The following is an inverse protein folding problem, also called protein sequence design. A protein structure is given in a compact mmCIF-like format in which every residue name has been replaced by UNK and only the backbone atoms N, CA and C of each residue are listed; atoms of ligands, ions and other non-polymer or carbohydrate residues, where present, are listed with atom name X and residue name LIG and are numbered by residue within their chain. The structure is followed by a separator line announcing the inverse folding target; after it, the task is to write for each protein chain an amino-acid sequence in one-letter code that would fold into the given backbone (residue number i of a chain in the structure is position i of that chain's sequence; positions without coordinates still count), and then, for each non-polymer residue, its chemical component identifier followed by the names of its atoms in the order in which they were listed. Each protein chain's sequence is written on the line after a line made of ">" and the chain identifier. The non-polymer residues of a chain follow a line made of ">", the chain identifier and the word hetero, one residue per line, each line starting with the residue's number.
data_IF_091250988451
#
_entry.id   IF_091250988451
#
_cell.length_a   1.000
_cell.length_b   1.000
_cell.length_c   1.000
_cell.angle_alpha   90.00
_cell.angle_beta   90.00
_cell.angle_gamma   90.00
#
_symmetry.space_group_name_H-M   'P 1'
#
loop_
_entity.id
_entity.type
_entity.pdbx_description
1 polymer ?
#
# COMPACT_ATOMS: atom_id res chain seq x y z
N UNK A 1 -36.86 -26.30 14.80
CA UNK A 1 -36.11 -26.70 14.10
C UNK A 1 -35.32 -25.24 14.48
N UNK A 2 -33.86 -24.93 14.65
CA UNK A 2 -33.38 -24.03 14.81
C UNK A 2 -32.63 -23.91 13.58
N UNK A 3 -33.67 -22.72 12.67
CA UNK A 3 -32.87 -22.61 11.42
C UNK A 3 -31.31 -21.50 11.45
N UNK A 4 -30.36 -22.13 12.35
CA UNK A 4 -28.76 -21.49 12.39
C UNK A 4 -28.67 -21.03 10.82
N UNK A 5 -29.00 -19.44 11.26
CA UNK A 5 -28.58 -18.66 10.02
C UNK A 5 -27.06 -18.69 10.05
N UNK A 6 -26.34 -19.61 8.98
CA UNK A 6 -25.12 -19.51 9.02
C UNK A 6 -25.03 -17.83 8.66
N UNK A 7 -23.95 -17.22 9.12
CA UNK A 7 -23.24 -15.78 9.26
C UNK A 7 -22.47 -16.32 8.24
N UNK A 8 -22.05 -15.12 6.62
CA UNK A 8 -21.46 -15.39 5.77
C UNK A 8 -19.79 -14.45 6.56
N UNK A 9 -18.72 -14.60 6.30
CA UNK A 9 -17.45 -14.02 6.66
C UNK A 9 -18.01 -12.65 6.62
N UNK A 10 -17.21 -11.97 7.42
CA UNK A 10 -16.98 -10.40 7.14
C UNK A 10 -16.50 -10.11 5.32
N UNK A 11 -17.54 -9.14 4.92
CA UNK A 11 -16.82 -8.81 3.26
C UNK A 11 -16.45 -7.38 4.22
N UNK A 12 -14.52 -7.50 3.47
CA UNK A 12 -14.30 -6.00 3.23
C UNK A 12 -14.22 -5.79 1.93
N UNK A 13 -13.92 -4.10 1.37
CA UNK A 13 -13.78 -3.93 0.08
C UNK A 13 -12.37 -3.19 0.34
N UNK A 14 -11.41 -3.50 -0.56
CA UNK A 14 -10.21 -2.78 -1.30
C UNK A 14 -10.62 -1.64 -1.77
N UNK A 15 -10.09 -0.37 -1.72
CA UNK A 15 -9.74 0.18 -1.93
C UNK A 15 -8.48 0.92 -2.63
N UNK A 16 -7.77 0.62 -3.94
CA UNK A 16 -5.89 0.84 -4.21
C UNK A 16 -6.47 2.12 -4.91
N UNK A 17 -5.06 3.11 -4.50
CA UNK A 17 -4.70 4.35 -5.52
C UNK A 17 -4.10 3.34 -6.96
N UNK A 18 -4.86 4.26 -8.27
CA UNK A 18 -4.47 3.01 -9.45
C UNK A 18 -3.25 3.65 -10.04
N UNK A 19 -2.48 3.19 -9.66
CA UNK A 19 -0.88 3.17 -9.56
C UNK A 19 -0.45 1.60 -9.65
N UNK A 20 0.62 0.98 -10.40
CA UNK A 20 1.16 -0.07 -10.25
C UNK A 20 1.25 -1.16 -9.09
N UNK A 21 2.14 0.07 -8.38
CA UNK A 21 3.05 -0.73 -6.92
C UNK A 21 1.66 -0.47 -6.21
N UNK A 22 0.85 0.45 -6.24
CA UNK A 22 -0.38 0.21 -4.88
C UNK A 22 -1.26 -0.93 -4.88
N UNK A 23 -1.54 -0.89 -6.40
CA UNK A 23 -2.51 -2.03 -6.21
C UNK A 23 -1.70 -3.50 -6.14
N UNK A 24 -0.72 -3.62 -6.45
CA UNK A 24 0.22 -4.87 -6.79
C UNK A 24 0.46 -4.89 -4.97
N UNK A 25 0.65 -4.30 -4.46
CA UNK A 25 1.00 -4.02 -2.84
C UNK A 25 -0.63 -4.40 -2.06
N UNK A 26 -1.38 -4.06 -2.41
CA UNK A 26 -2.77 -4.57 -1.63
C UNK A 26 -3.44 -5.67 -2.25
N UNK A 27 -3.17 -6.31 -3.36
CA UNK A 27 -3.58 -7.33 -3.61
C UNK A 27 -2.44 -8.30 -2.96
N UNK A 28 -1.19 -8.22 -2.35
CA UNK A 28 -1.15 -9.27 -1.13
C UNK A 28 -1.57 -8.94 -0.02
N UNK A 29 -2.17 -7.91 0.41
CA UNK A 29 -2.85 -7.89 1.79
C UNK A 29 -4.20 -8.80 1.39
N UNK A 30 -4.65 -8.16 -0.01
CA UNK A 30 -5.91 -9.18 -0.44
C UNK A 30 -6.12 -10.59 0.02
N UNK A 31 -4.81 -10.99 -0.47
CA UNK A 31 -4.96 -13.18 -0.53
C UNK A 31 -4.58 -13.11 0.96
N UNK A 32 -3.88 -12.59 1.68
CA UNK A 32 -4.09 -12.42 3.19
C UNK A 32 -5.12 -12.82 3.85
N UNK A 33 -5.75 -11.53 3.46
CA UNK A 33 -7.28 -11.49 4.26
C UNK A 33 -8.34 -12.69 3.88
N UNK A 34 -8.08 -12.85 2.41
CA UNK A 34 -9.06 -13.96 1.81
C UNK A 34 -8.62 -15.31 2.69
N UNK A 35 -7.07 -15.69 2.59
CA UNK A 35 -6.30 -16.90 3.13
C UNK A 35 -7.44 -16.69 4.74
N UNK A 36 -7.11 -15.50 5.45
CA UNK A 36 -7.84 -15.48 6.55
C UNK A 36 -9.20 -16.17 6.60
N UNK A 37 -9.85 -15.85 5.60
CA UNK A 37 -11.37 -16.50 5.06
C UNK A 37 -12.19 -15.25 5.45
N UNK A 38 -11.94 -14.63 4.91
CA UNK A 38 -12.83 -12.69 4.87
C UNK A 38 -13.12 -12.89 3.55
N UNK A 39 -14.41 -12.25 3.50
CA UNK A 39 -14.96 -11.97 1.64
C UNK A 39 -14.42 -10.29 1.68
N UNK A 40 -13.31 -10.44 0.16
CA UNK A 40 -12.74 -9.19 -0.24
C UNK A 40 -13.50 -8.84 -2.00
N UNK A 41 -13.69 -8.10 -2.02
CA UNK A 41 -13.74 -6.68 -3.31
C UNK A 41 -12.83 -6.07 -3.24
N UNK A 42 -12.18 -6.01 -4.43
CA UNK A 42 -10.92 -5.05 -4.89
C UNK A 42 -11.41 -4.22 -5.88
N UNK A 43 -11.43 -3.00 -5.22
CA UNK A 43 -12.36 -1.81 -6.09
C UNK A 43 -11.23 -1.15 -7.16
N UNK A 44 -11.21 -1.29 -8.57
CA UNK A 44 -10.23 -0.74 -9.12
C UNK A 44 -10.80 -0.21 -10.01
N UNK A 45 -10.24 0.94 -10.67
CA UNK A 45 -10.29 2.01 -12.00
C UNK A 45 -10.39 0.84 -12.76
N UNK A 46 -11.14 1.63 -13.96
CA UNK A 46 -11.13 0.91 -15.43
C UNK A 46 -9.88 0.73 -15.95
N UNK A 47 -8.92 1.06 -16.42
CA UNK A 47 -7.81 0.29 -16.80
C UNK A 47 -7.18 -0.32 -16.23
N UNK A 48 -7.04 -0.37 -14.63
CA UNK A 48 -6.56 -1.49 -13.43
C UNK A 48 -7.33 -2.30 -13.55
N UNK A 49 -8.38 -2.60 -13.47
CA UNK A 49 -9.90 -3.43 -13.74
C UNK A 49 -9.30 -4.43 -15.13
N UNK A 50 -9.17 -3.99 -16.33
CA UNK A 50 -9.17 -4.39 -17.42
C UNK A 50 -7.87 -5.39 -17.94
N UNK A 51 -6.58 -4.55 -16.77
CA UNK A 51 -5.03 -5.48 -16.46
C UNK A 51 -5.18 -6.49 -15.89
N UNK A 52 -5.88 -6.27 -14.83
CA UNK A 52 -5.70 -7.31 -13.70
C UNK A 52 -7.08 -9.20 -14.36
N UNK A 53 -8.13 -8.25 -15.14
CA UNK A 53 -8.87 -9.46 -15.50
C UNK A 53 -8.27 -9.96 -16.65
N UNK A 54 -7.33 -9.53 -17.17
CA UNK A 54 -6.69 -9.90 -18.98
C UNK A 54 -4.92 -10.99 -18.38
N UNK A 55 -5.00 -10.54 -17.09
CA UNK A 55 -3.57 -11.67 -16.44
C UNK A 55 -4.24 -12.73 -15.65
N UNK A 56 -3.49 -13.88 -16.32
CA UNK A 56 -3.95 -15.18 -15.95
C UNK A 56 -3.39 -15.61 -14.65
N UNK A 57 -2.28 -15.21 -14.54
CA UNK A 57 -1.68 -15.48 -12.99
C UNK A 57 -2.13 -14.32 -12.10
N UNK A 58 -2.79 -13.56 -12.09
CA UNK A 58 -3.97 -12.66 -11.09
C UNK A 58 -5.23 -13.74 -10.90
N UNK A 59 -5.66 -14.22 -12.33
CA UNK A 59 -6.88 -14.90 -11.89
C UNK A 59 -6.51 -16.28 -11.35
N UNK A 60 -5.80 -16.78 -11.92
CA UNK A 60 -4.94 -18.40 -11.15
C UNK A 60 -4.82 -18.14 -9.70
N UNK A 61 -4.32 -17.15 -9.24
CA UNK A 61 -4.51 -16.56 -7.76
C UNK A 61 -5.27 -16.07 -7.01
N UNK A 62 -6.53 -15.99 -7.43
CA UNK A 62 -7.70 -15.50 -6.61
C UNK A 62 -8.57 -16.61 -6.84
N UNK A 63 -8.57 -17.45 -8.00
CA UNK A 63 -9.92 -18.20 -8.35
C UNK A 63 -10.06 -19.27 -7.24
N UNK A 64 -8.82 -19.12 -6.40
CA UNK A 64 -8.96 -20.95 -5.01
C UNK A 64 -9.57 -19.84 -3.77
N UNK A 65 -9.95 -18.50 -3.99
CA UNK A 65 -11.01 -18.10 -2.82
C UNK A 65 -12.49 -17.48 -3.55
N UNK A 66 -13.31 -18.47 -3.46
CA UNK A 66 -14.64 -17.74 -3.96
C UNK A 66 -15.34 -16.31 -3.02
N UNK A 67 -14.41 -16.02 -2.08
CA UNK A 67 -14.97 -14.64 -1.39
C UNK A 67 -14.47 -13.19 -1.95
N UNK A 68 -13.52 -13.66 -3.06
CA UNK A 68 -12.68 -13.02 -3.61
C UNK A 68 -13.80 -11.76 -4.96
N UNK A 69 -13.76 -11.21 -4.91
CA UNK A 69 -14.39 -10.68 -6.54
C UNK A 69 -13.48 -9.02 -6.78
N UNK A 70 -12.81 -8.90 -7.94
CA UNK A 70 -12.91 -7.95 -8.54
C UNK A 70 -14.12 -7.05 -8.79
N UNK A 71 -14.13 -5.38 -8.54
CA UNK A 71 -14.98 -5.11 -9.15
C UNK A 71 -14.58 -3.35 -10.01
N UNK A 72 -15.47 -3.48 -10.67
CA UNK A 72 -14.97 -1.62 -11.39
C UNK A 72 -15.81 -0.35 -11.17
N UNK A 73 -14.50 0.38 -10.52
CA UNK A 73 -15.50 1.43 -10.52
C UNK A 73 -15.84 2.31 -11.25
N UNK A 74 -15.92 2.04 -12.45
CA UNK A 74 -16.06 2.71 -13.82
C UNK A 74 -15.83 4.27 -13.55
N UNK A 75 -14.26 4.53 -14.09
CA UNK A 75 -14.19 6.18 -13.16
C UNK A 75 -14.64 6.81 -14.60
N UNK A 76 -14.71 6.41 -15.99
CA UNK A 76 -14.74 6.62 -16.89
C UNK A 76 -13.34 7.55 -17.18
N UNK A 77 -12.61 7.47 -17.06
CA UNK A 77 -11.03 7.97 -17.83
C UNK A 77 -10.63 7.03 -18.53
N UNK A 78 -9.84 7.38 -19.38
CA UNK A 78 -9.44 6.94 -20.98
C UNK A 78 -8.16 6.39 -20.46
N UNK A 79 -7.55 5.45 -21.18
CA UNK A 79 -6.47 4.84 -20.48
C UNK A 79 -5.10 5.97 -20.85
N UNK A 80 -3.81 6.24 -19.47
CA UNK A 80 -2.78 7.19 -19.85
C UNK A 80 -2.14 6.15 -20.46
N UNK A 81 -1.89 7.17 -21.99
CA UNK A 81 -1.83 7.07 -23.17
C UNK A 81 -0.66 5.42 -23.41
N UNK A 82 -0.61 5.28 -24.48
CA UNK A 82 0.32 4.02 -25.05
C UNK A 82 1.39 4.45 -25.26
N UNK A 83 1.87 4.85 -24.02
CA UNK A 83 3.35 5.22 -23.46
C UNK A 83 3.85 3.57 -22.78
N UNK A 84 5.07 2.77 -23.36
CA UNK A 84 5.36 1.11 -22.57
C UNK A 84 5.36 1.61 -20.96
N UNK A 85 6.46 2.86 -20.94
CA UNK A 85 6.97 3.72 -20.13
C UNK A 85 6.74 4.90 -19.49
N UNK A 86 5.26 4.96 -18.75
CA UNK A 86 4.79 6.73 -18.65
C UNK A 86 5.65 7.06 -16.97
N UNK A 87 6.57 8.73 -17.58
CA UNK A 87 6.80 9.37 -16.44
C UNK A 87 6.42 9.46 -15.25
N UNK A 88 6.85 9.63 -14.44
CA UNK A 88 6.61 9.54 -13.01
C UNK A 88 5.65 11.07 -13.12
N UNK A 89 5.54 12.18 -13.79
CA UNK A 89 4.73 13.29 -13.60
C UNK A 89 3.36 12.87 -14.41
N UNK A 90 3.46 12.27 -15.45
CA UNK A 90 2.05 11.68 -16.05
C UNK A 90 1.74 10.56 -15.34
N UNK A 91 2.31 9.49 -14.37
CA UNK A 91 1.52 8.96 -13.58
C UNK A 91 0.94 10.05 -12.16
N UNK A 92 1.65 11.02 -12.09
CA UNK A 92 1.58 11.88 -11.14
C UNK A 92 -0.16 12.42 -11.71
N UNK A 93 0.24 13.28 -12.62
CA UNK A 93 -1.17 13.70 -13.20
C UNK A 93 -2.64 12.61 -13.77
N UNK A 94 -2.30 11.73 -13.79
CA UNK A 94 -3.44 10.59 -13.96
C UNK A 94 -3.94 10.18 -12.41
N UNK A 95 -3.07 10.28 -11.37
CA UNK A 95 -3.63 9.95 -9.82
C UNK A 95 -4.29 11.11 -9.66
N UNK A 96 -4.31 12.22 -9.88
CA UNK A 96 -4.91 13.44 -9.19
C UNK A 96 -6.57 13.23 -10.05
N UNK A 97 -6.13 13.41 -11.57
CA UNK A 97 -7.23 13.34 -12.32
C UNK A 97 -8.42 11.95 -12.05
N UNK A 98 -7.94 10.83 -11.07
CA UNK A 98 -9.14 9.87 -10.76
C UNK A 98 -8.96 10.39 -9.40
N UNK A 99 -8.44 10.86 -8.72
CA UNK A 99 -9.23 11.49 -7.28
C UNK A 99 -10.41 12.47 -7.72
N UNK A 100 -10.16 13.08 -8.88
CA UNK A 100 -11.68 13.59 -8.71
C UNK A 100 -13.22 13.44 -9.19
N UNK A 101 -12.70 12.06 -10.66
CA UNK A 101 -13.55 11.61 -10.25
C UNK A 101 -14.03 10.54 -9.50
N UNK A 102 -13.04 9.60 -8.81
CA UNK A 102 -13.27 8.74 -8.00
C UNK A 102 -14.42 9.19 -6.88
N UNK A 103 -14.16 9.96 -6.43
CA UNK A 103 -15.14 10.86 -5.14
C UNK A 103 -16.85 9.84 -5.15
N UNK A 104 -17.10 10.82 -6.29
CA UNK A 104 -18.86 10.66 -6.52
C UNK A 104 -19.03 8.74 -6.53
N UNK A 105 -18.25 8.12 -7.42
CA UNK A 105 -18.62 6.62 -7.93
C UNK A 105 -18.16 6.10 -6.88
N UNK A 106 -17.13 6.63 -5.86
CA UNK A 106 -17.28 5.66 -5.06
C UNK A 106 -17.96 5.20 -3.57
N UNK A 107 -19.04 6.89 -3.47
CA UNK A 107 -20.56 7.33 -2.84
C UNK A 107 -21.36 6.42 -3.04
N UNK A 108 -21.30 6.24 -4.84
CA UNK A 108 -22.03 5.12 -5.79
C UNK A 108 -22.08 4.19 -5.36
N UNK A 109 -20.77 3.54 -5.19
CA UNK A 109 -20.67 2.11 -5.20
C UNK A 109 -21.05 1.42 -3.50
N UNK A 110 -20.61 2.73 -2.50
CA UNK A 110 -21.07 2.32 -0.87
C UNK A 110 -22.65 2.12 -1.17
N UNK A 111 -23.57 3.43 -1.66
CA UNK A 111 -24.80 3.73 -1.23
C UNK A 111 -25.67 2.44 -2.13
N UNK A 112 -25.18 2.40 -3.18
CA UNK A 112 -25.91 1.22 -4.24
C UNK A 112 -26.08 -0.13 -3.57
N UNK A 113 -27.39 -0.41 -3.38
CA UNK A 113 -28.08 -1.72 -2.36
C UNK A 113 -27.28 -3.02 -2.60
N UNK A 114 -26.86 -3.72 -1.76
CA UNK A 114 -26.09 -4.30 -1.82
C UNK A 114 -26.28 -6.03 -2.53
N UNK A 115 -27.35 -5.72 -3.47
CA UNK A 115 -28.15 -6.49 -4.70
C UNK A 115 -27.07 -6.45 -5.92
N UNK A 116 -26.27 -5.41 -6.23
CA UNK A 116 -25.35 -5.78 -7.57
C UNK A 116 -24.46 -6.44 -7.07
N UNK A 117 -23.93 -6.90 -5.86
CA UNK A 117 -22.63 -7.50 -5.00
C UNK A 117 -22.99 -8.95 -5.61
N UNK A 118 -23.53 -9.48 -5.65
CA UNK A 118 -24.46 -10.93 -5.46
C UNK A 118 -24.80 -11.40 -6.95
N UNK A 119 -24.50 -10.99 -8.30
CA UNK A 119 -24.46 -11.53 -9.61
C UNK A 119 -23.69 -12.71 -9.67
N UNK A 120 -23.68 -13.62 -8.70
CA UNK A 120 -23.26 -15.21 -9.15
C UNK A 120 -24.51 -15.92 -9.61
N UNK A 121 -24.19 -16.56 -10.58
CA UNK A 121 -25.08 -17.46 -11.04
C UNK A 121 -25.18 -18.97 -10.21
N UNK A 122 -26.39 -18.36 -9.04
CA UNK A 122 -26.85 -19.75 -8.97
C UNK A 122 -27.92 -19.36 -7.86
N UNK A 123 -29.16 -19.97 -8.86
CA UNK A 123 -30.50 -19.65 -8.19
C UNK A 123 -30.95 -20.57 -7.17
N UNK A 124 -31.10 -20.62 -5.66
CA UNK A 124 -31.51 -21.31 -5.63
C UNK A 124 -31.31 -20.87 -3.52
N UNK A 125 -30.36 -20.19 -3.31
CA UNK A 125 -30.18 -19.86 -2.08
C UNK A 125 -30.51 -18.13 -1.54
N UNK A 126 -31.40 -18.45 -0.20
CA UNK A 126 -32.20 -16.96 0.08
C UNK A 126 -31.47 -15.91 0.02
N UNK A 127 -31.41 -14.57 -0.95
CA UNK A 127 -30.79 -13.40 -0.78
C UNK A 127 -30.42 -12.73 0.60
N UNK A 128 -28.94 -13.47 0.80
CA UNK A 128 -28.27 -13.34 1.51
C UNK A 128 -27.71 -11.98 1.41
N UNK A 129 -27.83 -10.82 2.47
CA UNK A 129 -27.24 -9.23 2.55
C UNK A 129 -25.96 -9.74 2.95
N UNK A 130 -24.85 -9.42 2.23
CA UNK A 130 -23.44 -9.26 3.00
C UNK A 130 -23.39 -8.07 2.66
N UNK A 131 -23.43 -7.21 4.17
CA UNK A 131 -22.98 -5.72 4.23
C UNK A 131 -21.46 -6.06 4.11
N UNK A 132 -21.00 -4.31 3.51
CA UNK A 132 -19.43 -4.24 3.44
C UNK A 132 -19.37 -4.30 5.21
N UNK A 133 -18.64 -4.83 5.79
CA UNK A 133 -18.02 -4.67 7.35
C UNK A 133 -16.78 -3.90 7.57
N UNK A 134 -16.66 -3.64 6.38
CA UNK A 134 -15.18 -2.34 6.50
C UNK A 134 -14.29 -2.25 5.08
N UNK A 135 -14.26 -0.91 5.18
CA UNK A 135 -13.41 -0.61 3.92
C UNK A 135 -11.86 -0.38 4.44
N UNK A 136 -10.95 -1.30 3.65
CA UNK A 136 -9.57 -0.93 3.25
C UNK A 136 -9.10 0.03 2.08
N UNK A 137 -8.28 1.20 2.29
CA UNK A 137 -8.60 2.28 1.20
C UNK A 137 -7.18 2.47 1.40
N UNK A 138 -6.48 2.70 0.29
CA UNK A 138 -5.31 3.37 0.41
C UNK A 138 -4.61 4.86 0.71
N UNK A 139 -3.96 5.16 1.47
CA UNK A 139 -3.22 6.09 2.06
C UNK A 139 -3.67 7.48 1.21
N UNK A 140 -3.26 7.64 -0.09
CA UNK A 140 -3.29 8.30 -1.10
C UNK A 140 -5.47 8.13 -1.60
N UNK A 141 -5.99 8.11 -1.54
CA UNK A 141 -7.39 7.97 -1.36
C UNK A 141 -7.82 8.26 0.22
N UNK A 142 -7.04 8.52 1.33
CA UNK A 142 -8.18 8.99 2.39
C UNK A 142 -8.55 11.10 2.85
N UNK A 143 -8.33 11.44 1.44
CA UNK A 143 -8.45 12.59 0.84
C UNK A 143 -10.20 12.97 0.95
N UNK A 144 -10.83 11.72 0.37
CA UNK A 144 -12.23 11.80 0.26
C UNK A 144 -12.95 10.40 1.14
N UNK A 145 -12.15 9.69 0.67
CA UNK A 145 -13.00 7.76 0.98
C UNK A 145 -12.86 7.76 2.58
N UNK A 146 -12.28 8.72 3.49
CA UNK A 146 -12.52 8.56 5.01
C UNK A 146 -13.64 9.60 5.37
N UNK A 147 -14.30 10.76 4.52
CA UNK A 147 -15.26 11.33 4.83
C UNK A 147 -16.55 10.36 3.91
N UNK A 148 -16.26 10.10 2.73
CA UNK A 148 -17.56 9.29 2.02
C UNK A 148 -17.99 8.03 3.53
N UNK A 149 -17.28 6.90 4.09
CA UNK A 149 -17.39 6.19 4.46
C UNK A 149 -17.68 6.58 5.69
N UNK A 150 -17.77 7.21 6.58
CA UNK A 150 -17.95 8.18 7.63
C UNK A 150 -19.98 8.45 7.46
N UNK A 151 -19.68 9.27 6.21
CA UNK A 151 -21.54 9.48 6.02
C UNK A 151 -22.04 7.90 5.49
N UNK A 152 -21.48 6.85 5.18
CA UNK A 152 -21.82 5.67 5.01
C UNK A 152 -22.20 4.93 6.11
N UNK A 153 -21.67 5.38 7.26
CA UNK A 153 -21.86 4.68 8.30
C UNK A 153 -20.73 3.45 8.44
N UNK A 154 -19.71 3.07 7.52
CA UNK A 154 -18.73 1.87 7.20
C UNK A 154 -17.27 2.28 7.61
N UNK A 155 -16.70 1.71 8.63
CA UNK A 155 -15.83 1.35 9.23
C UNK A 155 -14.39 1.55 8.55
N UNK A 156 -13.72 2.08 8.48
CA UNK A 156 -12.63 2.88 7.37
C UNK A 156 -11.06 2.47 7.97
N UNK A 157 -10.42 1.70 7.56
CA UNK A 157 -8.69 1.65 7.63
C UNK A 157 -8.20 2.04 6.09
N UNK A 158 -6.87 2.79 6.93
CA UNK A 158 -5.97 3.06 6.10
C UNK A 158 -4.19 2.20 5.53
N UNK A 159 -4.51 2.12 4.52
CA UNK A 159 -3.34 1.19 3.88
C UNK A 159 -2.25 2.09 3.48
N UNK A 160 -0.82 2.06 4.09
CA UNK A 160 0.27 2.98 3.71
C UNK A 160 0.88 2.10 2.95
N UNK A 161 1.52 1.71 1.79
CA UNK A 161 2.91 1.11 1.15
C UNK A 161 4.10 1.57 1.25
N UNK A 162 3.97 3.01 1.77
CA UNK A 162 5.63 3.96 1.74
C UNK A 162 6.11 3.67 3.24
N UNK A 163 7.02 4.33 3.52
CA UNK A 163 8.07 4.17 4.61
C UNK A 163 7.40 4.82 5.50
N UNK A 164 6.76 4.25 6.82
CA UNK A 164 6.77 5.06 7.99
C UNK A 164 7.28 6.68 8.84
N UNK A 165 8.56 5.88 8.16
CA UNK A 165 9.50 7.48 8.30
C UNK A 165 9.15 8.72 7.40
N UNK A 166 8.99 8.15 6.18
CA UNK A 166 8.57 9.24 4.83
C UNK A 166 6.86 9.85 5.67
N UNK A 167 6.27 8.74 6.08
CA UNK A 167 4.41 9.00 6.44
C UNK A 167 4.84 10.52 7.99
N UNK A 168 5.51 9.64 8.88
CA UNK A 168 5.88 10.59 9.47
C UNK A 168 6.00 11.73 9.75
N UNK A 169 7.16 12.68 8.46
CA UNK A 169 7.36 13.72 8.35
C UNK A 169 7.29 14.42 7.34
N UNK A 170 5.74 13.95 6.92
CA UNK A 170 4.67 14.16 6.09
C UNK A 170 3.40 14.58 7.45
N UNK A 171 3.04 14.38 7.88
CA UNK A 171 2.81 14.36 9.50
C UNK A 171 3.11 15.39 9.95
N UNK A 172 4.10 15.84 10.04
CA UNK A 172 4.69 16.49 10.92
C UNK A 172 5.58 17.77 10.31
N UNK A 173 4.68 17.90 8.83
CA UNK A 173 4.46 19.34 7.95
C UNK A 173 4.19 20.66 8.88
N UNK A 174 2.81 20.64 9.62
CA UNK A 174 2.67 21.85 10.28
C UNK A 174 3.57 22.30 11.12
N UNK A 175 4.57 21.19 12.12
CA UNK A 175 5.92 22.08 12.40
C UNK A 175 6.85 22.40 11.52
N UNK A 176 7.44 21.72 10.78
CA UNK A 176 8.35 22.03 9.91
C UNK A 176 8.22 23.22 9.11
N UNK A 177 6.46 23.70 8.86
CA UNK A 177 6.19 25.07 7.84
C UNK A 177 6.88 25.98 9.94
N UNK A 178 6.17 25.45 11.31
CA UNK A 178 6.15 26.42 11.74
C UNK A 178 7.58 26.92 12.22
N UNK A 179 8.68 26.27 12.15
CA UNK A 179 9.94 26.01 12.82
C UNK A 179 11.15 26.72 11.02
N UNK A 180 10.11 27.23 9.93
CA UNK A 180 10.54 27.98 8.78
C UNK A 180 11.02 26.81 8.79
N UNK A 181 11.65 25.28 8.70
CA UNK A 181 12.48 24.17 7.57
C UNK A 181 11.33 24.30 6.43
N UNK A 182 10.40 23.94 6.27
CA UNK A 182 9.79 23.99 4.55
C UNK A 182 8.78 25.41 4.46
N UNK A 183 8.93 25.99 2.99
CA UNK A 183 9.37 25.67 2.04
C UNK A 183 10.99 26.05 2.61
N UNK A 184 11.92 25.28 1.66
CA UNK A 184 13.03 25.53 1.72
C UNK A 184 13.84 26.90 1.70
N UNK A 185 14.34 27.38 2.71
CA UNK A 185 15.42 28.69 2.18
C UNK A 185 16.92 28.35 2.17
N UNK A 186 16.95 28.83 0.69
CA UNK A 186 17.72 28.42 -0.26
C UNK A 186 17.86 27.12 -0.97
N UNK A 187 19.41 26.54 -2.08
CA UNK A 187 19.21 25.14 -2.13
C UNK A 187 19.48 24.26 -1.94
N UNK A 188 20.61 24.41 -0.66
CA UNK A 188 21.33 23.36 0.05
C UNK A 188 20.28 22.13 0.51
N UNK A 189 20.35 20.87 -0.41
CA UNK A 189 19.76 20.04 0.25
C UNK A 189 20.54 19.22 1.22
N UNK A 190 21.65 19.28 1.51
CA UNK A 190 22.22 18.69 2.85
C UNK A 190 21.97 19.31 4.15
N UNK A 191 21.62 20.20 4.09
CA UNK A 191 20.99 20.80 6.04
C UNK A 191 19.95 19.89 6.62
N UNK A 192 20.00 19.42 7.60
CA UNK A 192 19.43 18.65 8.85
C UNK A 192 18.34 18.89 8.73
N UNK A 193 17.34 18.15 8.90
CA UNK A 193 15.86 18.49 9.36
C UNK A 193 15.37 18.04 10.96
N UNK A 194 15.59 19.15 11.58
CA UNK A 194 15.48 18.79 13.22
C UNK A 194 14.11 18.80 13.49
N UNK A 195 13.02 18.96 13.03
CA UNK A 195 11.47 18.80 13.48
C UNK A 195 10.55 17.60 13.26
N UNK A 196 11.20 16.77 12.96
CA UNK A 196 10.74 15.42 12.53
C UNK A 196 11.14 14.99 14.17
N UNK A 197 10.12 14.19 14.92
CA UNK A 197 10.84 13.76 16.37
C UNK A 197 10.45 12.40 16.12
N UNK A 198 11.77 11.58 16.97
CA UNK A 198 12.07 10.33 16.47
C UNK A 198 13.27 9.93 15.45
N UNK A 199 13.20 11.02 14.59
CA UNK A 199 14.40 10.71 13.31
C UNK A 199 15.37 12.61 13.21
N UNK A 200 15.00 12.57 14.46
CA UNK A 200 15.97 14.22 14.98
C UNK A 200 17.49 13.36 14.22
N UNK A 201 18.46 14.48 13.60
CA UNK A 201 19.69 14.43 12.90
C UNK A 201 19.62 12.75 11.79
N UNK A 202 18.75 12.32 11.37
CA UNK A 202 18.89 11.46 10.38
C UNK A 202 18.21 12.06 8.90
N UNK A 203 17.48 12.62 8.79
CA UNK A 203 17.05 13.23 7.91
C UNK A 203 17.62 14.78 7.53
N UNK A 204 17.92 14.79 6.03
CA UNK A 204 17.87 16.07 5.50
C UNK A 204 16.72 16.49 4.22
N UNK A 205 17.06 17.96 3.88
CA UNK A 205 16.09 18.19 3.17
C UNK A 205 16.11 17.08 1.74
N UNK A 206 17.07 16.59 1.52
CA UNK A 206 17.12 15.81 0.07
C UNK A 206 16.73 14.36 0.80
N UNK A 207 16.07 14.06 2.02
CA UNK A 207 15.54 12.83 2.39
C UNK A 207 13.80 13.11 2.44
N UNK A 208 13.71 14.57 2.55
CA UNK A 208 12.05 14.09 2.39
C UNK A 208 11.85 14.06 1.08
N UNK A 209 10.41 13.38 1.12
CA UNK A 209 9.56 13.36 -0.36
C UNK A 209 10.25 14.74 -1.18
N UNK A 210 9.74 14.42 -2.61
CA UNK A 210 10.05 15.27 -3.38
C UNK A 210 8.54 16.71 -3.59
N UNK A 211 7.38 16.11 -2.97
CA UNK A 211 5.98 16.81 -2.29
C UNK A 211 6.24 17.60 -1.70
N UNK A 212 7.62 17.60 -1.00
CA UNK A 212 7.78 18.70 0.27
C UNK A 212 8.98 19.50 -0.15
N UNK A 213 9.81 18.77 -1.10
CA UNK A 213 10.30 20.48 -1.38
C UNK A 213 10.43 20.82 -2.35
N UNK A 214 9.38 21.71 -2.25
CA UNK A 214 8.26 22.63 -3.47
C UNK A 214 8.88 24.05 -2.49
N UNK A 215 9.11 25.36 -3.51
CA UNK A 215 9.05 26.58 -3.24
C UNK A 215 8.07 27.32 -2.97
N UNK A 216 6.56 26.77 -2.96
CA UNK A 216 5.29 26.97 -2.70
C UNK A 216 4.76 26.07 -2.49
N UNK A 217 4.14 26.06 -0.90
CA UNK A 217 3.44 25.13 -0.72
C UNK A 217 2.04 25.20 -1.07
N UNK A 218 1.86 26.01 -1.69
CA UNK A 218 0.06 26.04 -2.40
C UNK A 218 0.08 25.58 -3.36
N UNK A 219 1.45 24.80 -4.20
CA UNK A 219 0.97 23.40 -4.54
C UNK A 219 0.38 22.30 -4.70
N UNK A 220 -0.14 21.77 -5.62
CA UNK A 220 -1.61 21.17 -5.41
C UNK A 220 -0.98 19.65 -5.29
N UNK A 221 0.25 19.47 -5.02
CA UNK A 221 0.76 17.92 -4.90
C UNK A 221 1.32 17.89 -3.37
N UNK A 222 1.46 18.83 -3.39
CA UNK A 222 2.21 19.45 -2.07
C UNK A 222 0.76 19.22 -0.59
N UNK A 223 -0.22 20.19 -1.15
CA UNK A 223 -1.25 20.23 -0.47
C UNK A 223 -2.13 19.14 -0.23
N UNK A 224 -2.18 17.72 -1.59
CA UNK A 224 -2.84 16.67 -1.63
C UNK A 224 -2.39 16.15 -0.71
N UNK A 225 -1.10 15.54 -0.59
CA UNK A 225 -0.49 14.82 0.62
C UNK A 225 -0.43 15.47 2.33
N UNK A 226 -0.60 16.49 2.16
CA UNK A 226 -0.48 17.34 3.26
C UNK A 226 -2.12 16.94 4.02
N UNK A 227 -2.94 17.14 3.10
CA UNK A 227 -4.43 16.98 3.29
C UNK A 227 -5.14 15.27 3.27
N UNK A 228 -4.52 14.71 2.46
CA UNK A 228 -4.40 12.99 2.85
C UNK A 228 -4.23 12.56 4.04
N UNK A 229 -2.57 12.73 4.54
CA UNK A 229 -2.37 13.04 5.62
C UNK A 229 -3.13 13.15 6.88
N UNK A 230 -3.23 13.92 6.96
CA UNK A 230 -4.36 14.59 7.80
C UNK A 230 -5.81 14.17 7.95
N UNK A 231 -6.21 13.16 7.43
CA UNK A 231 -7.17 12.49 7.20
C UNK A 231 -7.22 11.46 8.34
N UNK A 232 -5.57 10.49 8.12
CA UNK A 232 -5.19 9.22 8.75
C UNK A 232 -5.58 9.43 10.31
N UNK A 233 -5.33 10.59 11.05
CA UNK A 233 -5.65 10.13 12.35
C UNK A 233 -7.18 9.68 12.59
N UNK A 234 -8.28 10.25 11.76
CA UNK A 234 -9.79 9.57 12.37
C UNK A 234 -10.04 8.34 11.44
N UNK A 235 -8.74 6.99 11.18
CA UNK A 235 -8.75 6.07 10.76
C UNK A 235 -7.59 5.26 11.40
N UNK A 236 -7.51 3.83 11.26
CA UNK A 236 -6.50 2.75 11.93
C UNK A 236 -5.92 2.94 10.45
N UNK A 237 -4.84 2.61 11.05
CA UNK A 237 -3.26 2.88 9.71
C UNK A 237 -3.27 0.95 9.82
N UNK A 238 -3.03 0.41 8.62
CA UNK A 238 -2.01 -0.79 7.96
C UNK A 238 -0.84 -0.42 7.47
N UNK A 239 0.19 -0.73 7.90
CA UNK A 239 1.27 -0.37 7.48
C UNK A 239 2.11 -1.63 6.68
N UNK A 240 2.35 -1.28 5.51
CA UNK A 240 3.36 -2.59 5.03
C UNK A 240 4.91 -2.66 5.68
N UNK A 241 5.08 -2.90 7.03
CA UNK A 241 6.38 -2.90 7.86
C UNK A 241 6.13 -3.33 8.72
N UNK A 242 7.02 -3.58 9.66
CA UNK A 242 7.04 -4.27 11.05
C UNK A 242 8.07 -3.42 12.36
N UNK A 243 8.05 -3.73 13.00
CA UNK A 243 8.50 -3.06 14.98
C UNK A 243 9.49 -2.62 14.53
N UNK A 244 10.88 -3.93 14.25
CA UNK A 244 12.26 -3.99 14.26
C UNK A 244 13.12 -3.06 13.18
N UNK A 245 12.25 -3.46 12.49
CA UNK A 245 12.63 -1.89 11.38
C UNK A 245 12.22 -0.12 11.50
N UNK A 246 11.40 0.05 11.80
CA UNK A 246 10.81 1.58 11.85
C UNK A 246 10.16 2.01 13.32
N UNK A 247 10.28 1.24 14.61
CA UNK A 247 10.92 1.25 15.91
C UNK A 247 10.33 2.99 15.92
N UNK A 248 11.05 3.73 15.81
CA UNK A 248 11.61 5.35 16.55
C UNK A 248 9.85 5.95 15.58
N UNK A 249 9.95 5.58 14.36
CA UNK A 249 8.50 7.16 13.55
C UNK A 249 7.46 5.93 14.03
N UNK A 250 7.05 4.46 13.95
CA UNK A 250 6.09 4.18 14.80
C UNK A 250 5.02 4.73 15.89
N UNK A 251 6.18 4.89 17.18
CA UNK A 251 6.38 5.22 18.07
C UNK A 251 5.73 6.82 18.40
N UNK A 252 6.07 7.43 17.33
CA UNK A 252 5.74 8.66 17.36
C UNK A 252 4.61 8.94 16.75
N UNK A 253 3.72 7.72 15.70
CA UNK A 253 2.74 8.07 14.88
C UNK A 253 1.60 7.48 16.24
N UNK A 254 1.78 6.45 16.80
CA UNK A 254 1.30 6.17 18.02
C UNK A 254 0.55 7.28 19.13
N UNK A 255 1.82 7.73 19.04
CA UNK A 255 1.29 8.79 20.25
C UNK A 255 0.52 10.29 19.67
N UNK A 256 0.56 10.47 18.55
CA UNK A 256 -0.57 11.13 18.03
C UNK A 256 -1.85 10.36 17.90
N UNK A 257 -2.30 9.15 18.53
CA UNK A 257 -3.63 8.53 18.88
C UNK A 257 -3.76 7.76 17.69
N UNK A 258 -2.99 7.21 17.01
CA UNK A 258 -3.42 6.77 15.70
C UNK A 258 -3.20 5.29 15.84
N UNK A 259 -4.14 4.38 16.10
CA UNK A 259 -3.93 2.61 15.74
C UNK A 259 -3.38 2.47 14.73
N UNK A 260 -2.11 1.88 14.53
CA UNK A 260 -1.23 1.34 13.78
C UNK A 260 -1.38 -0.68 13.88
N UNK A 261 -1.65 -0.94 12.85
CA UNK A 261 -1.40 -2.74 12.49
C UNK A 261 0.05 -2.46 11.33
N UNK A 262 0.93 -3.32 11.92
CA UNK A 262 2.35 -3.23 10.73
C UNK A 262 2.20 -4.63 10.68
N UNK A 263 2.19 -4.84 9.36
CA UNK A 263 1.64 -6.43 8.47
C UNK A 263 2.61 -6.44 7.84
N UNK A 264 4.16 -6.00 7.80
CA UNK A 264 4.98 -6.22 6.64
C UNK A 264 6.18 -7.03 7.33
N UNK A 265 6.93 -7.56 5.73
CA UNK A 265 6.51 -7.22 4.53
C UNK A 265 5.67 -8.19 4.04
N UNK A 266 4.76 -7.92 3.12
CA UNK A 266 3.61 -8.69 3.35
C UNK A 266 3.73 -9.66 1.80
N UNK A 267 5.04 -9.97 1.05
CA UNK A 267 5.30 -10.54 0.03
C UNK A 267 5.98 -12.01 1.26
N UNK A 268 6.73 -11.39 2.53
CA UNK A 268 7.48 -12.31 3.43
C UNK A 268 6.37 -13.47 3.79
N UNK A 269 5.00 -12.77 4.09
CA UNK A 269 3.75 -13.20 4.86
C UNK A 269 3.10 -14.57 3.81
N UNK A 270 2.88 -13.93 2.96
CA UNK A 270 2.48 -14.66 1.62
C UNK A 270 3.49 -16.00 1.03
N UNK A 271 4.55 -16.03 0.93
CA UNK A 271 5.95 -17.33 1.35
C UNK A 271 5.84 -18.16 2.81
N UNK A 272 5.26 -17.07 4.07
CA UNK A 272 5.46 -17.92 5.00
C UNK A 272 4.02 -18.84 5.08
N UNK A 273 2.80 -18.35 4.93
CA UNK A 273 1.59 -18.58 5.21
C UNK A 273 1.39 -19.67 3.70
N UNK A 274 1.42 -19.32 2.92
CA UNK A 274 0.78 -20.05 1.78
C UNK A 274 1.92 -21.11 0.97
N UNK A 275 1.90 -22.06 1.02
CA UNK A 275 2.73 -22.90 0.78
C UNK A 275 2.94 -23.33 -0.52
N UNK A 276 2.23 -22.04 -1.24
CA UNK A 276 2.61 -22.17 -3.03
C UNK A 276 3.03 -21.12 -3.59
N UNK A 277 3.99 -21.41 -4.37
CA UNK A 277 4.66 -20.56 -5.27
C UNK A 277 4.18 -18.92 -5.53
N UNK A 278 4.33 -17.87 -4.64
CA UNK A 278 3.85 -16.90 -4.99
C UNK A 278 4.35 -16.98 -6.73
N UNK A 279 2.75 -17.07 -7.59
CA UNK A 279 3.05 -16.49 -9.17
C UNK A 279 3.55 -15.29 -9.01
N UNK A 280 4.34 -14.82 -10.26
CA UNK A 280 4.45 -13.25 -10.44
C UNK A 280 3.57 -12.82 -10.73
N UNK A 281 3.28 -11.69 -9.86
CA UNK A 281 2.14 -10.55 -10.25
C UNK A 281 2.50 -9.60 -10.82
N UNK A 282 2.72 -9.56 -12.41
CA UNK A 282 3.58 -8.90 -13.14
C UNK A 282 2.62 -8.13 -13.96
N UNK A 283 1.78 -7.25 -14.21
CA UNK A 283 0.85 -6.49 -15.09
C UNK A 283 1.51 -6.62 -16.65
N UNK A 284 3.10 -7.18 -16.80
CA UNK A 284 3.36 -6.99 -18.07
C UNK A 284 4.08 -8.56 -18.29
N UNK A 285 4.24 -8.83 -19.16
CA UNK A 285 5.03 -10.01 -20.01
C UNK A 285 6.54 -10.14 -19.19
N UNK A 286 6.81 -11.14 -18.29
CA UNK A 286 8.33 -11.09 -18.11
C UNK A 286 9.04 -11.69 -18.88
N UNK A 287 10.81 -10.72 -18.95
CA UNK A 287 11.63 -11.45 -19.72
C UNK A 287 12.84 -11.99 -18.79
N UNK A 288 12.61 -13.22 -19.16
CA UNK A 288 13.39 -14.41 -18.01
C UNK A 288 15.05 -13.92 -19.18
N UNK A 289 15.31 -13.63 -19.88
CA UNK A 289 16.93 -12.68 -20.55
C UNK A 289 17.60 -12.50 -19.66
N UNK A 290 17.30 -11.64 -18.33
CA UNK A 290 18.08 -11.13 -17.08
C UNK A 290 18.51 -12.10 -16.08
N UNK A 291 17.84 -12.93 -15.89
CA UNK A 291 17.68 -14.43 -14.83
C UNK A 291 19.15 -14.96 -15.63
N UNK A 292 18.84 -15.63 -16.95
CA UNK A 292 20.03 -16.41 -17.75
C UNK A 292 21.00 -15.61 -17.30
N UNK A 293 20.67 -14.42 -17.95
CA UNK A 293 22.36 -13.24 -17.86
C UNK A 293 23.35 -13.37 -15.78
N UNK A 294 21.85 -13.20 -15.28
CA UNK A 294 22.73 -13.12 -13.95
C UNK A 294 23.18 -15.18 -13.62
N UNK A 295 22.49 -15.74 -13.80
CA UNK A 295 22.69 -17.19 -13.55
C UNK A 295 24.34 -17.41 -14.36
N UNK A 296 24.72 -16.61 -15.40
CA UNK A 296 26.22 -16.68 -15.68
C UNK A 296 27.52 -15.63 -15.09
N UNK A 297 26.85 -14.61 -14.14
CA UNK A 297 27.65 -14.21 -13.20
C UNK A 297 27.90 -14.41 -11.97
N UNK A 298 29.39 -14.37 -10.99
CA UNK A 298 29.89 -14.77 -10.34
C UNK A 298 28.94 -14.56 -8.75
N UNK A 299 28.99 -15.24 -7.73
CA UNK A 299 28.41 -15.36 -6.77
C UNK A 299 28.13 -13.88 -6.12
N UNK A 300 27.40 -12.75 -5.89
CA UNK A 300 27.47 -11.69 -5.14
C UNK A 300 27.93 -10.57 -6.19
N UNK A 301 28.54 -10.49 -7.29
CA UNK A 301 29.40 -10.08 -8.16
C UNK A 301 28.68 -8.55 -8.98
N UNK A 302 26.65 -8.55 -8.81
CA UNK A 302 25.97 -8.15 -9.84
C UNK A 302 25.06 -7.30 -8.84
N UNK A 303 25.28 -5.67 -8.86
CA UNK A 303 24.75 -4.91 -8.67
C UNK A 303 23.11 -4.27 -9.80
N UNK A 304 21.73 -4.82 -9.37
CA UNK A 304 20.60 -4.29 -9.97
C UNK A 304 20.48 -2.91 -9.33
N UNK A 305 19.86 -2.03 -10.08
CA UNK A 305 19.53 -0.80 -10.31
C UNK A 305 18.86 -0.32 -11.79
N UNK A 306 18.18 0.55 -11.94
CA UNK A 306 17.18 1.43 -12.48
C UNK A 306 17.56 2.65 -12.44
N UNK A 307 18.87 3.19 -12.20
CA UNK A 307 19.79 4.59 -12.57
C UNK A 307 20.47 4.49 -13.28
N UNK A 308 20.74 6.01 -13.73
CA UNK A 308 21.29 6.24 -14.71
C UNK A 308 22.59 5.86 -14.94
N UNK A 309 23.32 5.26 -16.19
CA UNK A 309 24.81 4.63 -15.83
C UNK A 309 25.85 5.04 -15.25
N UNK A 310 25.98 7.35 -15.21
CA UNK A 310 27.09 7.58 -14.78
C UNK A 310 26.73 7.57 -13.37
N UNK A 311 25.24 7.86 -12.96
CA UNK A 311 25.00 7.55 -11.41
C UNK A 311 25.70 5.96 -10.67
N UNK A 312 25.30 4.83 -11.49
CA UNK A 312 26.19 3.65 -11.81
C UNK A 312 27.48 3.69 -11.19
N UNK A 313 28.42 3.87 -11.96
CA UNK A 313 29.82 3.91 -12.11
C UNK A 313 30.06 4.61 -10.58
N UNK A 314 29.63 5.60 -10.22
CA UNK A 314 30.07 6.25 -8.87
C UNK A 314 29.92 5.30 -7.58
N UNK A 315 28.46 5.14 -8.00
CA UNK A 315 27.93 4.10 -6.77
C UNK A 315 28.91 2.63 -6.66
N UNK A 316 28.86 2.32 -8.13
CA UNK A 316 29.64 0.46 -8.02
C UNK A 316 31.02 1.07 -7.81
N UNK A 317 31.66 2.11 -7.71
CA UNK A 317 32.72 2.66 -6.90
C UNK A 317 33.18 2.44 -5.15
N UNK A 318 31.70 3.17 -4.92
CA UNK A 318 31.50 2.97 -3.72
C UNK A 318 31.04 1.70 -3.00
N UNK A 319 30.64 1.50 -3.50
CA UNK A 319 29.79 -0.08 -3.01
C UNK A 319 30.56 -0.76 -3.04
N UNK A 320 31.50 -1.09 -4.31
CA UNK A 320 32.54 -2.77 -4.44
C UNK A 320 34.21 -2.25 -3.79
N UNK A 321 34.68 -1.37 -3.48
CA UNK A 321 35.56 -1.02 -2.85
C UNK A 321 35.55 -1.34 -1.50
N UNK A 322 34.67 0.06 -1.05
CA UNK A 322 34.81 0.88 0.13
C UNK A 322 33.72 0.12 1.05
N UNK A 323 32.41 -0.54 1.14
CA UNK A 323 31.58 -0.87 2.31
C UNK A 323 31.10 -1.92 1.82
N UNK A 324 31.29 -2.78 0.88
CA UNK A 324 30.38 -4.18 0.51
C UNK A 324 30.44 -4.82 1.56
N UNK A 325 31.38 -5.29 3.03
CA UNK A 325 30.61 -5.98 3.65
C UNK A 325 29.83 -5.47 4.41
N UNK A 326 30.18 -4.04 4.98
CA UNK A 326 28.98 -4.07 5.77
C UNK A 326 27.65 -3.51 5.37
N UNK A 327 27.20 -3.26 3.98
CA UNK A 327 25.57 -3.67 3.11
C UNK A 327 25.26 -4.86 3.41
N UNK A 328 25.93 -5.63 3.02
CA UNK A 328 26.00 -6.92 2.87
C UNK A 328 25.65 -7.75 4.09
N UNK A 329 26.05 -7.40 5.45
CA UNK A 329 25.38 -7.74 7.05
C UNK A 329 24.48 -7.16 6.77
N UNK A 330 24.46 -6.10 6.77
CA UNK A 330 23.35 -4.82 7.04
C UNK A 330 21.92 -5.88 6.39
N UNK A 331 21.97 -5.85 5.17
CA UNK A 331 20.79 -6.36 4.11
C UNK A 331 20.70 -7.83 4.56
N UNK A 332 21.65 -8.95 5.44
CA UNK A 332 21.19 -10.05 5.75
C UNK A 332 20.36 -10.20 6.85
N UNK A 333 20.49 -9.28 8.09
CA UNK A 333 20.23 -9.05 9.33
C UNK A 333 18.78 -8.26 9.00
N UNK A 334 18.60 -7.36 7.89
CA UNK A 334 17.16 -6.99 7.48
C UNK A 334 16.16 -7.97 7.29
N UNK A 335 16.78 -8.87 6.13
CA UNK A 335 16.19 -10.46 5.65
C UNK A 335 16.04 -11.33 6.71
N UNK A 336 16.76 -11.64 7.87
CA UNK A 336 16.81 -12.10 8.82
C UNK A 336 15.84 -11.47 9.81
N UNK A 337 15.34 -10.42 10.28
CA UNK A 337 14.33 -9.49 10.97
C UNK A 337 13.63 -10.04 9.74
N UNK A 338 13.25 -9.59 8.85
CA UNK A 338 12.23 -9.87 8.04
C UNK A 338 11.03 -11.34 7.82
N UNK A 339 12.10 -12.16 8.15
CA UNK A 339 11.72 -13.08 8.19
C UNK A 339 11.58 -13.60 9.66
N UNK A 340 11.75 -13.10 10.62
CA UNK A 340 11.25 -13.80 11.96
C UNK A 340 10.38 -13.18 12.68
N UNK A 341 9.90 -11.54 12.02
CA UNK A 341 8.79 -10.96 12.17
C UNK A 341 7.58 -11.51 11.47
N UNK A 342 7.84 -11.90 10.42
CA UNK A 342 6.20 -12.66 9.35
C UNK A 342 6.02 -14.38 10.24
N UNK A 343 7.02 -15.00 11.03
CA UNK A 343 7.20 -16.11 11.19
C UNK A 343 6.03 -16.08 12.68
N UNK A 344 5.20 -17.37 12.56
CA UNK A 344 4.12 -17.98 13.92
C UNK A 344 5.31 -17.11 15.32
N UNK A 345 4.44 -16.11 15.52
CA UNK A 345 4.89 -15.74 17.16
C UNK A 345 5.93 -14.25 16.99
N UNK A 346 6.37 -13.86 16.15
CA UNK A 346 6.92 -12.54 15.62
C UNK A 346 6.08 -11.39 15.52
N UNK A 347 6.23 -10.41 15.70
CA UNK A 347 5.39 -8.73 15.44
C UNK A 347 4.20 -9.24 14.58
N UNK A 348 4.62 -9.12 13.34
CA UNK A 348 4.45 -8.62 12.26
C UNK A 348 3.19 -9.93 12.24
N UNK A 349 3.29 -11.04 12.39
CA UNK A 349 2.58 -12.14 12.48
C UNK A 349 1.54 -11.72 13.44
N UNK A 350 1.57 -11.86 14.78
CA UNK A 350 0.70 -11.34 15.32
C UNK A 350 -0.32 -10.19 15.07
N UNK A 351 0.52 -8.92 14.42
CA UNK A 351 -0.23 -7.85 14.18
C UNK A 351 -1.15 -8.10 12.53
N UNK A 352 -1.01 -9.07 12.31
CA UNK A 352 -1.93 -9.67 11.15
C UNK A 352 -3.07 -10.21 11.45
N UNK A 353 -2.78 -11.40 12.28
CA UNK A 353 -3.48 -12.34 12.68
C UNK A 353 -4.65 -11.12 13.52
N UNK A 354 -4.29 -10.47 14.14
CA UNK A 354 -4.96 -9.08 15.24
C UNK A 354 -6.04 -8.16 14.15
N UNK A 355 -5.07 -8.07 13.06
CA UNK A 355 -6.00 -7.39 11.94
C UNK A 355 -7.43 -7.94 11.69
N UNK A 356 -7.25 -9.31 11.52
CA UNK A 356 -7.95 -10.06 10.75
C UNK A 356 -9.39 -10.37 11.99
N UNK A 357 -8.96 -10.49 12.95
CA UNK A 357 -9.81 -11.08 14.22
C UNK A 357 -10.41 -9.29 14.38
N UNK A 358 -10.24 -8.48 14.53
CA UNK A 358 -10.36 -7.20 14.46
C UNK A 358 -11.98 -6.62 13.70
N UNK A 359 -11.11 -7.61 12.13
CA UNK A 359 -12.73 -7.30 10.87
C UNK A 359 -13.36 -8.21 11.10
N UNK A 360 -13.27 -9.35 12.12
CA UNK A 360 -14.10 -10.27 12.07
C UNK A 360 -15.34 -9.67 13.37
N UNK A 361 -14.76 -9.13 14.00
CA UNK A 361 -15.32 -8.20 15.53
C UNK A 361 -16.47 -7.21 14.68
N UNK A 362 -16.26 -6.64 13.52
CA UNK A 362 -16.89 -5.60 13.04
C UNK A 362 -18.12 -5.84 12.48
N UNK A 363 -18.26 -6.53 12.33
CA UNK A 363 -19.57 -7.54 11.46
C UNK A 363 -20.73 -8.04 12.49
N UNK A 364 -20.19 -8.19 13.97
CA UNK A 364 -20.78 -8.74 15.15
C UNK A 364 -21.71 -7.43 16.01
N UNK A 365 -21.88 -6.56 15.47
CA UNK A 365 -23.21 -5.53 15.43
C UNK A 365 -23.72 -5.13 14.77
#
# INVERSE_FOLDING_TARGET
>A
MDSTVEKLPPHVLLFPFPAHSHIHFLLNLAELLCHGGLHVTFLVADQAHRLLLNDAAVQSRFDQYPGFQFQNLRDGLLPVLDSQRPTLDETTEFGFSFLEVAKPRFKDVLTSSSSDWQKAEDSDHVARKSSIACIIADSMMASFAVDVAGEAGIPIMCYHNACPSDFWAVLCVPKLIEAGEIPFQGDDLDVPIANVPGLEGLLRRRDLSSFLRVGDLSDKNTQFIINGASQTHRACMILNTFEELEGPALAQIRSQGTNIYTVGPLHEHLKTRLTSMIPPNNLKKEDTGCITWLDAQPLRSVIYDTCDRVMIEKMIKELMDTRRVEFTQSANQIAKLAKNTVSKGGSSYINLDRLIEDIRSLDTD
#
